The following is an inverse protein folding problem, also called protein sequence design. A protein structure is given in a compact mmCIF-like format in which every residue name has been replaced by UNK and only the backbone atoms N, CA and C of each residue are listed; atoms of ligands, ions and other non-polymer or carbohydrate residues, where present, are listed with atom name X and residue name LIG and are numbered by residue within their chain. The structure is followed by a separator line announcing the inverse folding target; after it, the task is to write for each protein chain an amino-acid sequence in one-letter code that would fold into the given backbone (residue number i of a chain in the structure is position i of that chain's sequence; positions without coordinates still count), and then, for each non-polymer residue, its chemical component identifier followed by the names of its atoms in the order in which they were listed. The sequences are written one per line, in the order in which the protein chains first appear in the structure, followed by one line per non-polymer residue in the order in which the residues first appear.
data_IF_360809538849
#
_entry.id   IF_360809538849
#
_cell.length_a   1.000
_cell.length_b   1.000
_cell.length_c   1.000
_cell.angle_alpha   90.00
_cell.angle_beta   90.00
_cell.angle_gamma   90.00
#
_symmetry.space_group_name_H-M   'P 1'
#
loop_
_entity.id
_entity.type
_entity.pdbx_description
1 polymer ?
#
# COMPACT_ATOMS: atom_id res chain seq x y z
N UNK A 1 -6.74 49.17 62.10
CA UNK A 1 -7.35 49.86 61.14
C UNK A 1 -6.39 49.59 59.24
N UNK A 2 -5.29 49.65 59.37
CA UNK A 2 -4.39 48.91 58.44
C UNK A 2 -4.39 47.58 57.76
N UNK A 3 -4.46 46.52 59.08
CA UNK A 3 -4.90 45.02 59.14
C UNK A 3 -5.93 44.80 58.43
N UNK A 4 -7.19 45.46 59.01
CA UNK A 4 -8.15 45.24 58.06
C UNK A 4 -8.21 45.36 56.76
N UNK A 5 -7.52 46.27 56.47
CA UNK A 5 -7.86 46.71 55.04
C UNK A 5 -6.80 45.95 54.10
N UNK A 6 -5.80 45.71 54.63
CA UNK A 6 -4.90 44.53 53.95
C UNK A 6 -5.79 43.20 53.63
N UNK A 7 -6.57 42.88 54.49
CA UNK A 7 -7.30 41.44 54.58
C UNK A 7 -8.48 41.72 53.71
N UNK A 8 -8.71 42.57 54.19
CA UNK A 8 -10.04 43.06 52.89
C UNK A 8 -9.63 42.78 51.44
N UNK A 9 -8.74 43.82 50.87
CA UNK A 9 -7.59 43.40 50.24
C UNK A 9 -6.97 41.92 49.62
N UNK A 10 -6.43 41.25 50.17
CA UNK A 10 -6.09 39.64 50.27
C UNK A 10 -7.16 39.19 49.69
N UNK A 11 -8.74 39.12 50.41
CA UNK A 11 -10.07 38.57 49.89
C UNK A 11 -10.56 38.68 49.07
N UNK A 12 -10.18 40.28 48.10
CA UNK A 12 -10.86 40.60 47.08
C UNK A 12 -10.41 40.05 46.35
N UNK A 13 -8.65 40.68 46.48
CA UNK A 13 -7.45 39.78 45.50
C UNK A 13 -8.03 38.05 45.02
N UNK A 14 -8.52 37.55 46.22
CA UNK A 14 -8.53 35.86 46.05
C UNK A 14 -9.78 35.89 45.09
N UNK A 15 -11.33 36.69 45.31
CA UNK A 15 -12.29 36.24 44.78
C UNK A 15 -11.82 36.67 43.25
N UNK A 16 -11.07 37.35 42.95
CA UNK A 16 -11.38 38.03 41.33
C UNK A 16 -10.33 36.96 40.74
N UNK A 17 -8.98 36.70 41.24
CA UNK A 17 -8.45 35.40 41.15
C UNK A 17 -9.28 34.25 40.66
N UNK A 18 -10.16 34.26 41.85
CA UNK A 18 -10.68 32.59 41.47
C UNK A 18 -12.07 32.77 40.29
N UNK A 19 -12.32 33.99 40.01
CA UNK A 19 -13.45 34.14 38.89
C UNK A 19 -12.18 34.38 37.31
N UNK A 20 -11.58 34.65 37.69
CA UNK A 20 -10.91 34.40 35.93
C UNK A 20 -10.15 33.76 36.15
N UNK A 21 -9.99 32.38 37.25
CA UNK A 21 -9.56 30.82 36.53
C UNK A 21 -11.21 30.00 36.44
N UNK A 22 -11.76 30.50 36.54
CA UNK A 22 -13.12 29.84 36.31
C UNK A 22 -13.87 30.11 34.99
N UNK A 23 -13.32 31.86 34.28
CA UNK A 23 -13.65 31.91 33.16
C UNK A 23 -12.49 31.51 32.35
N UNK A 24 -11.09 31.49 32.55
CA UNK A 24 -10.05 31.03 32.04
C UNK A 24 -10.36 29.18 31.45
N UNK A 25 -10.58 28.48 32.71
CA UNK A 25 -11.20 27.15 32.51
C UNK A 25 -12.17 27.16 31.66
N UNK A 26 -13.17 27.78 32.04
CA UNK A 26 -14.71 27.60 31.11
C UNK A 26 -14.68 28.02 29.43
N UNK A 27 -13.71 29.14 28.81
CA UNK A 27 -12.76 29.68 27.74
C UNK A 27 -12.07 28.12 27.55
N UNK A 28 -11.19 27.66 27.94
CA UNK A 28 -10.31 26.52 27.68
C UNK A 28 -10.93 25.50 27.10
N UNK A 29 -12.28 24.99 27.97
CA UNK A 29 -13.34 23.74 27.49
C UNK A 29 -14.23 24.35 26.52
N UNK A 30 -14.60 25.36 26.83
CA UNK A 30 -15.52 25.92 25.42
C UNK A 30 -14.93 25.33 24.20
N UNK A 31 -13.37 26.36 24.13
CA UNK A 31 -12.76 26.17 22.77
C UNK A 31 -12.24 24.73 22.48
N UNK A 32 -11.58 24.28 23.22
CA UNK A 32 -11.90 22.84 22.77
C UNK A 32 -12.52 22.18 22.54
N UNK A 33 -13.95 22.46 23.16
CA UNK A 33 -15.53 21.36 22.74
C UNK A 33 -15.62 21.87 21.64
N UNK A 34 -15.11 23.46 20.88
CA UNK A 34 -15.75 23.47 19.61
C UNK A 34 -14.68 23.24 18.54
N UNK A 35 -13.21 22.89 19.25
CA UNK A 35 -12.30 22.71 17.97
C UNK A 35 -12.53 21.75 18.06
N UNK A 36 -13.19 20.74 18.47
CA UNK A 36 -13.21 18.98 18.93
C UNK A 36 -14.55 18.63 17.51
N UNK A 37 -15.56 19.96 17.74
CA UNK A 37 -17.03 20.08 16.84
C UNK A 37 -16.57 20.19 15.91
N UNK A 38 -15.54 20.72 14.95
CA UNK A 38 -15.31 21.22 13.79
C UNK A 38 -14.63 19.97 13.28
N UNK A 39 -13.62 19.66 13.90
CA UNK A 39 -12.47 18.33 13.51
C UNK A 39 -13.91 17.47 12.83
N UNK A 40 -14.94 16.96 14.16
CA UNK A 40 -15.68 15.74 14.00
C UNK A 40 -16.19 15.62 12.52
N UNK A 41 -16.62 16.82 12.74
CA UNK A 41 -17.33 17.73 11.14
C UNK A 41 -16.50 17.19 9.96
N UNK A 42 -15.04 17.85 10.24
CA UNK A 42 -14.31 17.64 9.38
C UNK A 42 -14.31 15.88 8.51
N UNK A 43 -14.37 14.97 9.54
CA UNK A 43 -13.91 13.88 9.77
C UNK A 43 -15.12 12.98 9.02
N UNK A 44 -15.91 13.26 9.47
CA UNK A 44 -17.51 13.11 8.97
C UNK A 44 -17.97 13.01 7.70
N UNK A 45 -17.10 13.69 6.95
CA UNK A 45 -17.57 14.02 5.80
C UNK A 45 -16.97 12.99 4.59
N UNK A 46 -17.76 12.66 3.81
CA UNK A 46 -17.44 10.99 3.02
C UNK A 46 -16.94 11.73 1.41
N UNK A 47 -15.75 11.62 1.29
CA UNK A 47 -15.03 11.69 -0.03
C UNK A 47 -15.89 11.08 -1.05
N UNK A 48 -16.30 11.81 -2.13
CA UNK A 48 -17.31 11.92 -3.58
C UNK A 48 -16.55 10.71 -4.22
N UNK A 49 -17.22 9.82 -4.64
CA UNK A 49 -16.18 9.40 -5.96
C UNK A 49 -16.23 9.85 -6.91
N UNK A 50 -17.08 10.53 -7.73
CA UNK A 50 -17.11 10.96 -8.57
C UNK A 50 -16.17 12.83 -8.67
N UNK A 51 -15.23 12.88 -9.36
CA UNK A 51 -14.18 14.45 -9.29
C UNK A 51 -14.95 15.76 -9.46
N UNK A 52 -16.60 15.73 -9.89
CA UNK A 52 -16.87 17.31 -10.12
C UNK A 52 -17.20 17.24 -8.33
N UNK A 53 -17.04 16.41 -7.54
CA UNK A 53 -17.64 16.64 -6.12
C UNK A 53 -16.38 16.52 -5.38
N UNK A 54 -15.12 16.36 -5.77
CA UNK A 54 -13.98 16.56 -4.86
C UNK A 54 -13.68 18.10 -4.62
N UNK A 55 -14.04 19.11 -5.79
CA UNK A 55 -13.21 20.50 -5.03
C UNK A 55 -14.18 21.01 -3.92
N UNK A 56 -14.92 20.69 -3.74
CA UNK A 56 -16.20 21.32 -2.56
C UNK A 56 -16.15 20.45 -1.71
N UNK A 57 -15.54 19.30 -1.75
CA UNK A 57 -15.40 18.08 -0.18
C UNK A 57 -13.72 18.87 -0.11
N UNK A 58 -12.75 19.02 -0.93
CA UNK A 58 -11.51 19.78 -0.34
C UNK A 58 -11.73 21.14 0.14
N UNK A 59 -12.27 21.83 0.06
CA UNK A 59 -12.74 23.19 0.43
C UNK A 59 -13.70 23.39 1.73
N UNK A 60 -14.44 22.65 1.88
CA UNK A 60 -14.77 21.92 3.43
C UNK A 60 -13.97 21.28 4.24
N UNK A 61 -13.58 20.24 3.91
CA UNK A 61 -12.66 20.05 5.02
C UNK A 61 -11.52 20.76 5.63
N UNK A 62 -10.67 20.84 4.36
CA UNK A 62 -9.95 22.35 4.78
C UNK A 62 -10.49 23.31 5.94
N UNK A 63 -11.60 24.12 5.28
CA UNK A 63 -12.50 25.18 6.40
C UNK A 63 -12.54 24.76 7.34
N UNK A 64 -12.96 23.38 8.00
CA UNK A 64 -13.31 22.51 8.92
C UNK A 64 -11.81 22.65 9.84
N UNK A 65 -11.13 21.93 9.29
CA UNK A 65 -10.08 21.87 10.34
C UNK A 65 -9.42 23.06 10.46
N UNK A 66 -9.65 24.20 9.36
CA UNK A 66 -8.78 25.63 9.69
C UNK A 66 -9.43 25.85 10.97
N UNK A 67 -11.09 26.04 11.08
CA UNK A 67 -11.54 26.24 12.34
C UNK A 67 -11.34 25.93 13.87
N UNK A 68 -10.99 24.18 13.59
CA UNK A 68 -10.55 23.39 14.60
C UNK A 68 -9.48 24.34 15.13
N UNK A 69 -8.45 24.37 14.24
CA UNK A 69 -7.10 24.74 14.44
C UNK A 69 -6.95 26.21 15.34
N UNK A 70 -7.88 27.08 14.43
CA UNK A 70 -8.14 28.21 15.11
C UNK A 70 -8.51 28.20 16.45
N UNK A 71 -9.59 27.29 17.15
CA UNK A 71 -9.61 27.26 18.51
C UNK A 71 -8.51 26.12 19.27
N UNK A 72 -7.87 25.31 18.66
CA UNK A 72 -7.06 24.80 19.53
C UNK A 72 -5.56 24.78 18.41
N UNK A 73 -4.82 25.52 18.50
CA UNK A 73 -3.65 25.28 17.58
C UNK A 73 -2.59 24.90 18.05
N UNK A 74 -2.33 24.41 19.26
CA UNK A 74 -1.84 23.34 19.72
C UNK A 74 -2.07 21.63 19.32
N UNK A 75 -2.81 21.80 18.86
CA UNK A 75 -3.60 20.12 18.92
C UNK A 75 -2.48 19.49 17.47
N UNK A 76 -1.96 18.67 17.52
CA UNK A 76 -0.99 18.17 16.31
C UNK A 76 -1.47 17.13 15.57
N UNK A 77 -3.18 16.73 15.70
CA UNK A 77 -3.65 15.56 15.36
C UNK A 77 -4.72 16.59 14.19
N UNK A 78 -5.11 17.82 14.90
CA UNK A 78 -5.62 18.17 13.64
C UNK A 78 -4.55 19.17 12.73
N UNK A 79 -3.63 19.51 12.93
CA UNK A 79 -2.61 19.70 12.07
C UNK A 79 -2.19 19.11 11.01
N UNK A 80 -2.03 17.73 11.94
CA UNK A 80 -2.07 16.46 10.47
C UNK A 80 -3.08 16.29 9.72
N UNK A 81 -4.27 16.32 10.28
CA UNK A 81 -5.27 16.23 9.37
C UNK A 81 -5.92 17.04 8.42
N UNK A 82 -5.26 18.32 8.62
CA UNK A 82 -5.57 19.12 7.59
C UNK A 82 -4.10 19.07 6.89
N UNK A 83 -3.09 18.61 6.84
CA UNK A 83 -2.07 18.16 6.03
C UNK A 83 -2.45 17.35 5.17
N UNK A 84 -3.11 16.17 5.68
CA UNK A 84 -3.24 14.69 5.28
C UNK A 84 -4.67 15.46 3.94
N UNK A 85 -5.55 16.48 4.46
CA UNK A 85 -6.47 17.00 3.19
C UNK A 85 -5.85 17.46 2.18
N UNK A 86 -4.57 18.38 2.34
CA UNK A 86 -4.13 19.33 1.64
C UNK A 86 -3.18 18.20 0.43
N UNK A 87 -2.67 17.56 1.41
CA UNK A 87 -1.94 16.72 0.49
C UNK A 87 -2.44 15.60 -0.51
N UNK A 88 -3.75 15.39 -0.04
CA UNK A 88 -4.57 14.10 -1.54
C UNK A 88 -5.80 15.44 -2.21
N UNK A 89 -5.70 16.66 -1.64
CA UNK A 89 -5.80 17.75 -2.60
C UNK A 89 -4.93 18.29 -4.12
N UNK A 90 -3.45 17.81 -3.12
CA UNK A 90 -2.66 18.33 -4.22
C UNK A 90 -2.61 17.13 -5.02
N UNK A 91 -2.55 16.17 -4.39
CA UNK A 91 -2.56 14.30 -5.60
C UNK A 91 -3.73 14.50 -6.61
N UNK A 92 -4.91 15.03 -5.89
CA UNK A 92 -6.16 14.93 -7.06
C UNK A 92 -5.90 16.07 -7.86
N UNK A 93 -4.73 16.77 -7.97
CA UNK A 93 -4.74 18.04 -9.11
C UNK A 93 -5.80 19.34 -8.56
N UNK A 94 -5.84 19.66 -7.16
CA UNK A 94 -6.78 20.64 -7.32
C UNK A 94 -5.81 21.76 -6.60
N UNK A 95 -4.65 21.76 -6.92
CA UNK A 95 -3.67 22.70 -6.28
C UNK A 95 -4.55 24.27 -6.98
N UNK A 96 -4.15 24.36 -8.44
CA UNK A 96 -5.14 25.73 -8.62
C UNK A 96 -6.08 26.27 -7.83
N UNK A 97 -6.75 25.55 -7.98
CA UNK A 97 -8.07 26.09 -7.89
C UNK A 97 -8.13 26.37 -6.04
N UNK A 98 -7.64 25.64 -5.36
CA UNK A 98 -7.52 25.95 -4.03
C UNK A 98 -6.43 26.71 -3.48
N UNK A 99 -5.79 27.04 -4.35
CA UNK A 99 -4.51 28.12 -3.87
C UNK A 99 -3.88 27.25 -3.25
N UNK A 100 -3.57 25.88 -3.01
CA UNK A 100 -2.49 25.35 -2.14
C UNK A 100 -1.22 24.78 -3.09
N UNK A 101 -0.09 25.04 -2.20
CA UNK A 101 1.52 24.47 -2.92
C UNK A 101 1.71 22.96 -1.43
N UNK A 102 2.49 22.61 -2.32
CA UNK A 102 3.47 21.81 -1.35
C UNK A 102 3.69 22.04 0.07
N UNK A 103 4.34 23.70 0.56
CA UNK A 103 4.87 24.33 1.50
C UNK A 103 3.68 24.58 2.41
N UNK A 104 1.78 24.40 2.52
CA UNK A 104 0.78 24.60 3.09
C UNK A 104 0.67 23.13 3.55
N UNK A 105 0.96 22.02 2.95
CA UNK A 105 1.30 20.74 3.70
C UNK A 105 1.88 20.51 4.54
N UNK A 106 3.13 20.79 3.92
CA UNK A 106 4.34 20.78 4.71
C UNK A 106 4.38 20.97 6.37
N UNK A 107 4.22 22.48 5.78
CA UNK A 107 4.13 23.31 7.31
C UNK A 107 3.20 23.19 8.48
N UNK A 108 2.48 22.16 8.12
CA UNK A 108 1.32 21.74 9.36
C UNK A 108 2.24 20.00 9.88
N UNK A 109 2.29 19.02 8.28
CA UNK A 109 3.57 17.92 9.27
C UNK A 109 4.43 18.51 10.45
N UNK A 110 5.29 19.71 9.91
CA UNK A 110 5.91 19.67 10.39
C UNK A 110 5.50 20.45 11.35
N UNK A 111 5.00 21.17 11.90
CA UNK A 111 4.58 21.84 13.05
C UNK A 111 3.66 20.61 13.53
N UNK A 112 3.07 19.43 13.63
CA UNK A 112 3.03 18.42 14.21
C UNK A 112 4.01 17.76 14.53
N UNK A 113 4.74 17.35 14.30
CA UNK A 113 6.22 16.41 14.84
C UNK A 113 6.76 17.74 15.59
N UNK A 114 7.09 19.19 15.46
CA UNK A 114 7.14 19.95 16.60
C UNK A 114 6.44 20.06 17.88
N UNK A 115 5.21 19.98 17.71
CA UNK A 115 4.79 19.82 19.02
C UNK A 115 4.69 18.65 19.58
N UNK A 116 4.96 17.06 18.50
CA UNK A 116 4.89 15.97 19.27
C UNK A 116 6.09 15.11 18.68
N UNK A 117 7.18 15.02 18.79
CA UNK A 117 8.40 14.37 18.48
C UNK A 117 8.60 12.80 18.15
N UNK A 118 7.87 12.46 19.32
CA UNK A 118 7.97 10.99 19.59
C UNK A 118 6.76 10.34 18.94
N UNK A 119 5.68 10.70 18.60
CA UNK A 119 4.86 10.30 17.80
C UNK A 119 5.16 9.51 16.02
N UNK A 120 5.45 8.45 16.20
CA UNK A 120 5.77 7.74 14.83
C UNK A 120 4.77 8.16 14.02
N UNK A 121 3.57 8.29 13.57
CA UNK A 121 2.39 8.25 12.81
C UNK A 121 2.71 9.83 12.17
N UNK A 122 3.22 10.98 13.08
CA UNK A 122 3.40 12.19 12.49
C UNK A 122 4.79 12.20 11.59
N UNK A 123 5.54 11.36 12.18
CA UNK A 123 7.28 11.11 11.50
C UNK A 123 6.48 10.63 10.05
N UNK A 124 5.85 9.14 10.10
CA UNK A 124 5.52 8.45 9.43
C UNK A 124 4.97 9.33 7.95
N UNK A 125 3.82 9.68 8.06
CA UNK A 125 2.99 10.99 7.43
C UNK A 125 4.01 11.86 6.75
N UNK A 126 4.69 12.54 7.17
CA UNK A 126 5.47 13.80 7.22
C UNK A 126 6.37 13.13 5.66
N UNK A 127 6.83 11.74 6.57
CA UNK A 127 7.82 11.03 5.66
C UNK A 127 7.51 10.73 4.21
N UNK A 128 5.93 10.06 4.29
CA UNK A 128 5.14 9.89 2.98
C UNK A 128 5.06 10.38 2.04
N UNK A 129 4.88 12.04 2.99
CA UNK A 129 4.87 12.67 2.24
C UNK A 129 5.82 14.07 0.93
N UNK A 130 6.72 13.67 1.94
CA UNK A 130 8.09 13.89 1.23
C UNK A 130 8.51 12.85 0.08
N UNK A 131 8.17 11.54 0.45
CA UNK A 131 8.45 10.70 -1.00
C UNK A 131 7.61 10.59 -1.69
N UNK A 132 6.16 10.89 -1.90
CA UNK A 132 5.23 11.54 -2.80
C UNK A 132 5.70 12.60 -3.70
N UNK A 133 6.40 13.99 -2.92
CA UNK A 133 7.14 14.50 -3.44
C UNK A 133 8.37 14.58 -4.35
N UNK A 134 8.81 13.37 -4.00
CA UNK A 134 10.13 12.83 -4.71
C UNK A 134 11.91 13.30 -3.51
N UNK A 135 11.26 14.14 -2.88
CA UNK A 135 11.97 14.94 -1.89
C UNK A 135 12.71 13.60 -1.01
N UNK A 136 14.18 14.00 -0.70
CA UNK A 136 15.08 12.68 -0.23
C UNK A 136 15.07 13.00 1.74
N UNK A 137 14.58 13.88 2.25
CA UNK A 137 14.02 13.96 3.23
C UNK A 137 13.18 12.89 4.09
N UNK A 138 12.16 12.40 3.28
CA UNK A 138 11.21 11.45 3.27
C UNK A 138 11.57 10.16 4.01
N UNK A 139 12.95 9.95 3.40
CA UNK A 139 13.77 8.40 4.22
C UNK A 139 14.04 8.52 5.63
N UNK A 140 14.50 9.93 5.69
CA UNK A 140 14.83 10.52 7.46
C UNK A 140 14.01 10.02 7.86
N UNK A 141 12.65 10.73 7.50
CA UNK A 141 11.48 10.39 8.72
C UNK A 141 10.76 9.54 9.05
N UNK A 142 10.93 8.53 7.70
CA UNK A 142 10.44 7.01 7.51
C UNK A 142 11.32 6.49 8.74
N UNK A 143 12.78 6.61 8.47
CA UNK A 143 13.62 5.90 9.68
C UNK A 143 13.28 6.27 10.94
N UNK A 144 13.07 7.52 11.15
CA UNK A 144 12.54 8.04 12.50
C UNK A 144 11.17 7.46 13.32
N UNK A 145 10.35 7.12 12.09
CA UNK A 145 9.26 6.70 12.30
C UNK A 145 9.54 4.82 12.83
N UNK A 146 10.57 4.22 12.43
CA UNK A 146 11.23 2.89 12.85
C UNK A 146 11.61 2.65 13.48
N UNK A 147 12.39 4.13 14.44
CA UNK A 147 13.01 4.02 15.43
C UNK A 147 12.13 4.33 16.35
N UNK A 148 11.23 4.83 16.28
CA UNK A 148 10.05 5.23 17.34
C UNK A 148 9.19 3.80 17.77
N UNK A 149 8.90 2.80 16.60
CA UNK A 149 7.92 1.33 16.33
C UNK A 149 8.61 0.80 15.84
N UNK A 150 9.12 -0.16 16.22
CA UNK A 150 10.23 -0.59 14.90
C UNK A 150 9.20 -2.18 14.53
N UNK A 151 8.48 -2.46 15.09
CA UNK A 151 7.30 -3.41 15.12
C UNK A 151 6.08 -3.23 13.69
N UNK A 152 6.06 -1.90 13.70
CA UNK A 152 5.14 -1.24 12.45
C UNK A 152 5.20 -1.78 11.31
N UNK A 153 4.77 -2.59 10.69
CA UNK A 153 5.06 -3.27 9.30
C UNK A 153 4.73 -1.95 7.82
N UNK A 154 3.65 -1.22 8.36
CA UNK A 154 3.22 -0.43 7.84
C UNK A 154 4.61 0.70 6.80
N UNK A 155 5.17 0.86 8.02
CA UNK A 155 6.45 1.91 7.83
C UNK A 155 7.39 1.46 6.77
N UNK A 156 7.27 0.41 6.92
CA UNK A 156 8.28 -0.90 5.93
C UNK A 156 7.55 -0.64 4.66
N UNK A 157 6.29 -0.94 4.67
CA UNK A 157 5.60 -0.78 3.20
C UNK A 157 6.25 0.77 2.72
N UNK A 158 6.26 1.96 3.17
CA UNK A 158 6.39 3.41 3.08
C UNK A 158 8.13 3.43 2.34
N UNK A 159 9.12 3.06 3.33
CA UNK A 159 10.04 2.52 2.85
C UNK A 159 10.62 1.59 1.37
N UNK A 160 9.36 0.51 1.67
CA UNK A 160 9.78 -0.19 0.21
C UNK A 160 9.07 0.64 -0.91
N UNK A 161 8.12 1.65 -0.47
CA UNK A 161 7.75 2.26 -1.63
C UNK A 161 8.92 3.43 -1.65
N UNK A 162 9.79 4.28 -1.02
CA UNK A 162 10.71 5.04 -1.46
C UNK A 162 11.75 4.15 -1.97
N UNK A 163 12.30 3.06 -1.63
CA UNK A 163 13.31 2.41 -1.87
C UNK A 163 13.18 1.64 -3.51
N UNK A 164 11.88 1.37 -4.15
CA UNK A 164 11.06 0.78 -5.24
C UNK A 164 11.44 2.29 -6.17
N UNK A 165 11.26 3.34 -5.86
CA UNK A 165 11.43 4.70 -6.47
C UNK A 165 12.53 4.96 -6.76
N UNK A 166 13.44 5.00 -5.69
CA UNK A 166 15.15 5.14 -6.27
C UNK A 166 16.18 3.90 -6.62
N UNK A 167 15.08 2.71 -7.37
CA UNK A 167 15.75 1.43 -7.43
C UNK A 167 16.83 0.66 -6.48
N UNK A 168 16.42 0.52 -5.71
CA UNK A 168 17.33 0.15 -4.08
C UNK A 168 16.71 -1.19 -4.24
N UNK A 169 17.09 -2.58 -4.64
CA UNK A 169 16.78 -3.53 -5.01
C UNK A 169 17.27 -4.30 -3.18
N UNK A 170 18.17 -4.44 -3.23
CA UNK A 170 18.97 -5.03 -2.39
C UNK A 170 17.73 -4.55 -0.97
N UNK A 171 17.44 -3.58 -0.77
CA UNK A 171 16.59 -2.48 0.33
C UNK A 171 15.11 -3.44 0.76
N UNK A 172 14.48 -3.87 -0.50
CA UNK A 172 13.14 -3.86 -0.99
C UNK A 172 13.51 -5.51 -0.21
N UNK A 173 14.22 -6.21 -0.68
CA UNK A 173 14.49 -7.80 -0.53
C UNK A 173 15.17 -7.93 1.41
N UNK A 174 15.31 -7.20 1.66
CA UNK A 174 15.41 -6.80 3.19
C UNK A 174 14.06 -6.59 3.62
N UNK A 175 13.39 -5.57 3.30
CA UNK A 175 11.97 -5.12 4.04
C UNK A 175 10.91 -6.64 3.34
N UNK A 176 10.91 -7.05 2.56
CA UNK A 176 9.94 -8.29 2.56
C UNK A 176 10.62 -9.81 3.36
N UNK A 177 11.96 -9.91 3.38
CA UNK A 177 12.51 -10.70 4.03
C UNK A 177 11.54 -10.53 6.08
N UNK A 178 12.17 -9.12 5.43
CA UNK A 178 11.35 -8.86 7.32
C UNK A 178 10.28 -8.74 7.63
N UNK A 179 9.34 -8.63 6.93
CA UNK A 179 7.83 -8.64 6.76
C UNK A 179 7.02 -9.59 5.75
N UNK A 180 7.04 -10.30 5.73
CA UNK A 180 6.55 -11.65 4.59
C UNK A 180 5.38 -11.74 4.27
N UNK A 181 4.75 -10.86 5.61
CA UNK A 181 3.28 -11.03 5.21
C UNK A 181 2.85 -9.72 4.86
N UNK A 182 3.49 -8.38 4.74
CA UNK A 182 3.10 -7.22 4.48
C UNK A 182 2.77 -6.78 2.61
N UNK A 183 1.97 -6.80 2.06
CA UNK A 183 1.52 -7.13 0.76
C UNK A 183 2.40 -5.76 0.13
N UNK A 184 1.70 -5.11 0.81
CA UNK A 184 2.45 -3.22 -0.07
C UNK A 184 4.16 -3.63 -0.29
N UNK A 185 4.78 -4.56 0.18
CA UNK A 185 5.96 -4.44 0.16
C UNK A 185 6.49 -4.90 -1.22
N UNK A 186 5.53 -6.20 -1.53
CA UNK A 186 5.54 -7.06 -2.76
C UNK A 186 4.94 -6.61 -4.05
N UNK A 187 4.09 -5.39 -3.41
CA UNK A 187 3.38 -4.32 -4.66
C UNK A 187 5.00 -3.68 -5.30
N UNK A 188 5.46 -3.00 -3.75
CA UNK A 188 6.20 -2.48 -4.15
C UNK A 188 7.56 -2.81 -4.91
N UNK A 189 8.12 -3.76 -4.95
CA UNK A 189 8.85 -5.27 -5.64
C UNK A 189 8.40 -5.41 -7.22
N UNK A 190 7.16 -5.66 -7.18
CA UNK A 190 6.60 -5.70 -8.53
C UNK A 190 6.37 -4.37 -9.33
N UNK A 191 6.32 -3.25 -8.57
CA UNK A 191 6.24 -1.77 -9.52
C UNK A 191 7.82 -1.54 -9.76
N UNK A 192 8.89 -1.37 -9.35
CA UNK A 192 10.14 -1.70 -9.76
C UNK A 192 10.75 -2.49 -10.49
N UNK A 193 10.20 -3.93 -10.56
CA UNK A 193 10.86 -5.37 -11.51
C UNK A 193 9.67 -4.87 -13.00
N UNK A 194 9.13 -4.16 -12.78
CA UNK A 194 7.79 -3.90 -14.10
C UNK A 194 8.66 -2.56 -15.01
N UNK A 195 9.35 -1.72 -14.39
CA UNK A 195 10.20 -0.27 -14.66
C UNK A 195 11.68 -1.42 -15.27
N UNK A 196 12.22 -1.84 -14.73
CA UNK A 196 13.16 -2.70 -15.05
C UNK A 196 13.06 -3.67 -16.09
N UNK A 197 12.00 -4.14 -16.99
CA UNK A 197 11.50 -4.58 -17.65
C UNK A 197 11.58 -6.40 -17.12
N UNK A 198 11.86 -6.48 -15.96
CA UNK A 198 12.08 -7.76 -15.36
C UNK A 198 10.33 -8.40 -15.37
N UNK A 199 10.07 -8.73 -16.32
CA UNK A 199 8.62 -9.38 -16.07
C UNK A 199 8.31 -10.72 -15.03
N UNK A 200 9.16 -11.43 -15.28
CA UNK A 200 9.24 -12.68 -14.39
C UNK A 200 9.22 -12.56 -12.74
N UNK A 201 10.53 -11.81 -12.40
CA UNK A 201 10.01 -11.03 -10.90
C UNK A 201 9.19 -9.81 -10.85
N UNK A 202 8.53 -9.32 -11.79
CA UNK A 202 7.57 -8.70 -11.35
C UNK A 202 6.40 -9.46 -10.96
N UNK A 203 5.87 -10.71 -11.80
CA UNK A 203 4.81 -11.43 -11.90
C UNK A 203 4.68 -11.93 -10.33
N UNK A 204 5.87 -12.61 -9.98
CA UNK A 204 6.41 -13.56 -8.99
C UNK A 204 5.45 -12.48 -7.68
N UNK A 205 6.33 -11.23 -7.47
CA UNK A 205 5.80 -10.19 -6.47
C UNK A 205 4.41 -9.75 -6.42
N UNK A 206 3.27 -9.68 -7.69
CA UNK A 206 2.77 -9.69 -7.91
C UNK A 206 1.37 -10.80 -7.70
N UNK A 207 1.64 -12.17 -7.40
CA UNK A 207 1.10 -13.67 -6.69
C UNK A 207 1.19 -13.12 -5.37
N UNK A 208 2.67 -12.90 -4.94
CA UNK A 208 2.69 -12.46 -3.59
C UNK A 208 1.51 -11.34 -2.76
N UNK A 209 2.14 -10.19 -3.68
CA UNK A 209 0.65 -9.36 -3.21
C UNK A 209 -0.90 -10.02 -3.31
N UNK A 210 -0.91 -10.46 -4.25
CA UNK A 210 -2.23 -11.03 -4.37
C UNK A 210 -2.63 -12.24 -3.12
N UNK A 211 -1.59 -12.71 -3.02
CA UNK A 211 -1.67 -13.98 -2.05
C UNK A 211 -2.09 -13.36 -0.60
N UNK A 212 -1.23 -12.59 0.15
CA UNK A 212 -1.18 -11.67 1.52
C UNK A 212 -2.22 -10.90 1.61
N UNK A 213 -2.45 -10.22 1.01
CA UNK A 213 -4.04 -9.02 0.57
C UNK A 213 -5.08 -9.50 0.02
N UNK A 214 -5.23 -10.04 1.60
CA UNK A 214 -7.40 -10.36 1.67
C UNK A 214 -8.27 -9.66 1.32
N UNK A 215 -7.98 -8.30 1.20
CA UNK A 215 -9.45 -7.20 0.58
C UNK A 215 -9.62 -7.51 -0.67
N UNK A 216 -10.22 -7.94 -1.22
CA UNK A 216 -10.83 -8.28 -2.48
C UNK A 216 -10.94 -6.75 -3.05
N UNK A 217 -11.14 -5.73 -2.82
CA UNK A 217 -11.72 -4.75 -3.20
C UNK A 217 -10.17 -3.83 -3.32
N UNK A 218 -9.28 -3.82 -2.04
CA UNK A 218 -8.10 -3.45 -2.16
C UNK A 218 -7.61 -3.86 -3.69
N UNK A 219 -7.44 -5.45 -3.61
CA UNK A 219 -6.78 -5.84 -4.56
C UNK A 219 -7.25 -5.61 -6.08
N UNK A 220 -8.14 -5.17 -6.19
CA UNK A 220 -8.68 -4.35 -7.46
C UNK A 220 -8.59 -3.44 -7.56
N UNK A 221 -8.42 -2.41 -6.50
CA UNK A 221 -8.01 -0.94 -7.24
C UNK A 221 -6.78 -0.69 -7.22
N UNK A 222 -5.85 -1.10 -5.99
CA UNK A 222 -4.81 -1.60 -6.33
C UNK A 222 -3.74 -1.78 -7.74
N UNK A 223 -4.61 -2.94 -8.10
CA UNK A 223 -4.25 -3.86 -9.57
C UNK A 223 -5.27 -2.69 -10.84
N UNK A 224 -6.00 -2.19 -10.60
CA UNK A 224 -6.11 -1.22 -11.67
C UNK A 224 -5.08 0.09 -11.74
N UNK A 225 -4.74 0.14 -10.59
CA UNK A 225 -3.78 1.68 -10.50
C UNK A 225 -2.25 1.08 -10.76
N UNK A 226 -1.79 0.37 -11.10
CA UNK A 226 -0.71 -0.42 -12.30
C UNK A 226 -1.22 -0.77 -13.57
N UNK A 227 -2.05 -0.85 -13.66
CA UNK A 227 -2.67 -1.10 -15.35
C UNK A 227 -2.16 -1.20 -16.44
N UNK A 228 -1.47 0.80 -16.41
CA UNK A 228 -0.52 0.99 -17.53
C UNK A 228 0.71 0.72 -17.13
N UNK A 229 1.39 0.85 -16.37
CA UNK A 229 2.72 0.19 -16.22
C UNK A 229 2.47 -1.31 -16.60
N UNK A 230 1.83 -2.04 -16.63
CA UNK A 230 2.24 -3.62 -16.83
C UNK A 230 1.49 -3.90 -18.12
N UNK A 231 1.06 -2.53 -19.22
CA UNK A 231 0.88 -2.46 -20.63
C UNK A 231 2.52 -2.67 -21.31
N UNK A 232 3.18 -2.09 -20.68
CA UNK A 232 4.26 -2.37 -20.65
C UNK A 232 5.35 -3.42 -21.24
N UNK A 233 4.59 -4.54 -19.73
CA UNK A 233 4.87 -5.60 -20.08
C UNK A 233 4.96 -6.45 -21.24
N UNK A 234 5.98 -7.66 -21.60
CA UNK A 234 5.79 -8.29 -23.13
C UNK A 234 5.15 -10.15 -22.28
N UNK A 235 5.35 -9.83 -21.33
CA UNK A 235 5.10 -11.56 -20.70
C UNK A 235 4.23 -11.43 -19.41
N UNK A 236 3.70 -10.18 -18.65
CA UNK A 236 2.57 -10.48 -18.01
C UNK A 236 1.72 -9.23 -18.62
N UNK A 237 0.11 -10.42 -18.14
CA UNK A 237 -1.17 -9.38 -18.72
C UNK A 237 -1.97 -9.33 -17.39
N UNK A 238 -2.72 -8.11 -17.80
CA UNK A 238 -3.69 -8.07 -16.53
C UNK A 238 -5.31 -8.24 -17.56
N UNK A 239 -6.05 -8.80 -17.05
CA UNK A 239 -7.91 -9.29 -17.37
C UNK A 239 -8.62 -8.80 -16.01
N UNK A 240 -8.75 -7.27 -15.94
CA UNK A 240 -9.57 -6.55 -14.68
C UNK A 240 -10.96 -7.16 -14.98
N UNK A 241 -11.46 -7.30 -16.17
CA UNK A 241 -12.63 -7.63 -16.33
C UNK A 241 -13.19 -9.50 -15.77
N UNK A 242 -11.86 -9.67 -15.70
CA UNK A 242 -11.82 -11.37 -15.64
C UNK A 242 -11.09 -11.12 -14.31
N UNK A 243 -10.71 -10.68 -13.62
CA UNK A 243 -10.20 -10.24 -12.16
C UNK A 243 -8.61 -11.10 -12.62
N UNK A 244 -8.03 -11.21 -13.36
CA UNK A 244 -6.42 -12.31 -13.42
C UNK A 244 -5.34 -11.38 -13.84
N UNK A 245 -4.27 -11.99 -12.99
CA UNK A 245 -3.21 -11.71 -13.58
C UNK A 245 -2.38 -13.05 -14.10
N UNK A 246 -1.96 -12.95 -15.39
CA UNK A 246 -1.36 -13.67 -16.19
C UNK A 246 0.29 -13.53 -16.66
N UNK A 247 0.90 -14.04 -16.48
CA UNK A 247 2.30 -14.78 -17.17
C UNK A 247 2.53 -15.24 -18.21
N UNK A 248 2.98 -15.11 -19.14
CA UNK A 248 3.36 -16.03 -20.65
C UNK A 248 4.43 -16.27 -20.83
N UNK A 249 5.03 -17.14 -20.64
CA UNK A 249 6.42 -17.71 -21.03
C UNK A 249 6.63 -18.79 -22.25
N UNK A 250 7.74 -18.71 -22.68
CA UNK A 250 7.82 -19.78 -23.84
C UNK A 250 9.61 -20.60 -23.47
N UNK A 251 9.33 -21.47 -22.45
CA UNK A 251 10.49 -22.60 -22.61
C UNK A 251 10.86 -23.11 -23.70
N UNK A 252 10.25 -23.51 -24.39
CA UNK A 252 10.70 -24.38 -25.61
C UNK A 252 11.90 -25.54 -24.95
N UNK A 253 11.15 -26.56 -24.09
CA UNK A 253 11.52 -27.39 -23.68
C UNK A 253 10.21 -28.80 -22.89
N UNK A 254 10.70 -29.42 -23.01
CA UNK A 254 9.92 -30.43 -22.58
C UNK A 254 9.85 -30.49 -21.02
N UNK A 255 10.47 -29.68 -20.52
CA UNK A 255 10.15 -29.73 -18.86
C UNK A 255 10.51 -28.06 -18.30
N UNK A 256 9.06 -27.66 -17.89
CA UNK A 256 9.20 -26.80 -16.59
C UNK A 256 9.78 -26.41 -15.43
N UNK A 257 10.33 -26.85 -14.56
CA UNK A 257 10.64 -26.43 -13.25
C UNK A 257 10.49 -24.98 -12.21
N UNK A 258 9.73 -24.66 -11.17
CA UNK A 258 9.37 -23.74 -10.60
C UNK A 258 10.22 -23.08 -9.69
N UNK A 259 11.08 -24.01 -9.05
CA UNK A 259 12.43 -23.89 -8.35
C UNK A 259 13.46 -23.14 -9.14
N UNK A 260 13.78 -23.75 -10.07
CA UNK A 260 14.89 -22.96 -10.98
C UNK A 260 14.54 -21.62 -11.31
N UNK A 261 13.62 -21.67 -11.91
CA UNK A 261 12.14 -20.24 -12.17
C UNK A 261 12.40 -19.06 -10.87
N UNK A 262 12.92 -19.85 -9.48
CA UNK A 262 12.76 -18.65 -8.57
C UNK A 262 11.32 -18.68 -8.22
N UNK A 263 10.46 -19.57 -8.49
CA UNK A 263 9.26 -18.92 -8.06
C UNK A 263 9.53 -19.09 -6.24
N UNK A 264 8.54 -18.52 -5.33
CA UNK A 264 8.42 -18.23 -3.73
C UNK A 264 8.11 -20.19 -3.38
N UNK A 265 8.64 -20.20 -2.13
CA UNK A 265 8.11 -21.46 -1.51
C UNK A 265 7.20 -21.10 -0.64
N UNK A 266 5.92 -20.88 -1.35
CA UNK A 266 4.92 -20.63 -0.83
C UNK A 266 3.44 -21.74 -1.49
N UNK A 267 2.40 -21.90 -0.66
CA UNK A 267 0.98 -22.23 -1.11
C UNK A 267 0.43 -20.97 -1.76
N UNK A 268 0.42 -20.89 -3.04
CA UNK A 268 0.10 -20.14 -3.93
C UNK A 268 -0.49 -20.93 -4.79
N UNK A 269 -2.60 -20.74 -4.48
CA UNK A 269 -2.78 -21.01 -5.75
C UNK A 269 -3.20 -20.44 -7.08
N UNK A 270 -2.92 -21.13 -7.82
CA UNK A 270 -2.91 -20.78 -9.69
C UNK A 270 -3.50 -21.99 -10.38
N UNK A 271 -3.52 -21.39 -11.76
CA UNK A 271 -3.78 -22.34 -13.14
C UNK A 271 -2.74 -22.04 -14.09
N UNK A 272 -2.78 -23.19 -14.28
CA UNK A 272 -1.19 -23.82 -15.43
C UNK A 272 -1.95 -23.84 -16.76
N UNK A 273 -1.72 -23.08 -17.75
CA UNK A 273 -2.09 -23.30 -19.02
C UNK A 273 -1.48 -23.98 -19.91
N UNK A 274 -0.49 -24.94 -21.09
CA UNK A 274 -0.04 -24.97 -21.63
C UNK A 274 -0.12 -25.70 -22.74
N UNK A 275 0.40 -25.11 -23.83
CA UNK A 275 0.38 -25.08 -24.78
C UNK A 275 1.71 -26.35 -25.76
N UNK A 276 1.79 -27.22 -26.26
CA UNK A 276 2.40 -28.24 -26.55
C UNK A 276 2.60 -28.48 -27.82
N UNK A 277 3.36 -28.21 -28.61
CA UNK A 277 3.85 -28.73 -30.36
C UNK A 277 4.34 -30.28 -30.39
N UNK A 278 3.70 -31.20 -31.16
CA UNK A 278 3.69 -32.81 -31.38
C UNK A 278 3.45 -33.45 -29.84
N UNK A 279 1.76 -33.08 -30.03
CA UNK A 279 0.78 -33.49 -28.71
C UNK A 279 1.30 -34.51 -28.04
N UNK A 280 1.63 -34.08 -26.78
CA UNK A 280 2.13 -35.49 -25.76
C UNK A 280 1.17 -36.16 -25.56
N UNK A 281 1.25 -37.99 -25.59
CA UNK A 281 0.19 -38.44 -24.82
C UNK A 281 -0.35 -37.83 -23.50
N UNK A 282 0.62 -37.44 -22.44
CA UNK A 282 0.34 -36.93 -21.09
C UNK A 282 0.96 -36.00 -20.52
N UNK A 283 0.98 -34.50 -20.08
CA UNK A 283 1.70 -33.74 -19.59
C UNK A 283 0.97 -33.59 -18.01
N UNK A 284 2.01 -34.02 -17.42
CA UNK A 284 2.18 -34.46 -15.81
C UNK A 284 2.74 -33.14 -15.11
N UNK A 285 2.15 -32.64 -13.80
CA UNK A 285 3.11 -32.71 -12.86
C UNK A 285 4.06 -33.01 -11.79
N UNK A 286 4.85 -33.21 -11.73
CA UNK A 286 5.75 -33.57 -10.76
C UNK A 286 6.35 -33.22 -9.59
N UNK A 287 6.35 -33.66 -8.68
CA UNK A 287 6.86 -33.20 -7.56
C UNK A 287 7.44 -34.42 -6.76
N UNK A 288 8.93 -33.52 -6.53
CA UNK A 288 10.37 -34.93 -5.91
C UNK A 288 10.47 -36.16 -7.43
N UNK A 289 10.21 -36.11 -8.80
CA UNK A 289 10.61 -36.81 -9.55
C UNK A 289 9.32 -37.65 -9.44
N UNK A 290 8.47 -37.89 -8.72
CA UNK A 290 6.54 -38.67 -8.77
C UNK A 290 5.79 -38.11 -9.20
N UNK A 291 5.67 -38.35 -10.06
CA UNK A 291 4.07 -37.95 -10.71
C UNK A 291 2.92 -37.52 -10.11
N UNK A 292 2.65 -36.13 -9.93
CA UNK A 292 1.39 -35.74 -9.02
C UNK A 292 0.32 -35.76 -9.56
N UNK A 293 0.01 -34.69 -10.69
CA UNK A 293 -0.92 -34.37 -11.17
C UNK A 293 -1.03 -34.60 -12.78
N UNK A 294 -2.16 -34.70 -13.43
CA UNK A 294 -2.44 -34.67 -14.56
C UNK A 294 -2.89 -33.52 -15.35
N UNK A 295 -2.36 -32.94 -16.40
CA UNK A 295 -3.18 -31.98 -16.84
C UNK A 295 -4.40 -32.15 -17.79
N UNK A 296 -5.42 -32.00 -18.00
CA UNK A 296 -6.67 -32.02 -18.58
C UNK A 296 -6.53 -31.22 -20.47
N UNK A 297 -6.08 -32.35 -20.77
CA UNK A 297 -6.58 -31.54 -22.38
C UNK A 297 -7.71 -31.16 -22.97
N UNK A 298 -7.29 -29.75 -23.60
CA UNK A 298 -8.69 -29.14 -23.53
C UNK A 298 -9.04 -28.90 -25.28
N UNK A 299 -8.05 -29.22 -26.05
CA UNK A 299 -8.74 -28.95 -27.46
C UNK A 299 -7.03 -29.62 -27.74
N UNK A 300 -7.44 -30.00 -29.14
CA UNK A 300 -5.92 -30.69 -30.04
C UNK A 300 -6.25 -30.19 -31.40
N UNK A 301 -5.62 -29.42 -32.39
CA UNK A 301 -5.58 -29.36 -33.40
C UNK A 301 -4.26 -29.39 -34.57
N UNK A 302 -4.02 -30.29 -35.39
CA UNK A 302 -3.20 -31.09 -35.94
C UNK A 302 -2.04 -30.93 -35.38
N UNK A 303 -0.76 -30.53 -35.02
CA UNK A 303 0.38 -30.74 -34.48
C UNK A 303 0.33 -29.70 -32.85
N UNK A 304 -0.44 -29.26 -32.59
CA UNK A 304 -0.93 -28.72 -30.91
C UNK A 304 -1.89 -28.75 -30.29
N UNK A 305 -1.66 -28.62 -29.19
CA UNK A 305 -2.96 -29.82 -28.01
C UNK A 305 -2.59 -28.58 -27.35
N UNK A 306 -3.50 -27.95 -26.28
CA UNK A 306 -3.75 -27.15 -25.14
C UNK A 306 -4.21 -27.98 -24.22
N UNK A 307 -3.68 -27.75 -22.74
CA UNK A 307 -3.87 -28.26 -21.33
C UNK A 307 -4.00 -27.45 -20.36
N UNK A 308 -5.24 -27.76 -19.45
CA UNK A 308 -4.77 -26.57 -18.33
C UNK A 308 -4.70 -27.76 -17.19
N UNK A 309 -4.78 -27.06 -15.79
CA UNK A 309 -4.48 -27.90 -14.54
C UNK A 309 -4.64 -26.34 -13.66
N UNK A 310 -5.59 -26.95 -12.33
CA UNK A 310 -5.70 -25.76 -11.20
C UNK A 310 -4.72 -26.24 -10.42
N UNK A 311 -4.07 -25.96 -10.00
CA UNK A 311 -3.33 -25.84 -8.60
C UNK A 311 -3.11 -24.70 -7.09
N UNK A 312 -4.47 -25.56 -6.67
CA UNK A 312 -5.25 -24.69 -5.49
C UNK A 312 -5.42 -25.38 -4.51
N UNK A 313 -5.52 -26.82 -4.14
CA UNK A 313 -5.36 -27.45 -3.30
C UNK A 313 -4.36 -28.31 -2.86
N UNK A 314 -3.05 -27.51 -2.40
CA UNK A 314 -2.06 -27.89 -1.88
C UNK A 314 -2.14 -28.71 -0.43
N UNK A 315 -1.06 -29.85 -0.23
CA UNK A 315 -1.04 -30.82 0.49
C UNK A 315 -0.82 -29.73 1.81
N UNK A 316 -0.36 -30.89 3.51
CA UNK A 316 0.41 -29.59 4.56
C UNK A 316 1.77 -29.63 4.15
N UNK A 317 2.32 -29.98 3.91
CA UNK A 317 3.94 -30.27 3.81
C UNK A 317 4.03 -29.75 2.17
N UNK A 318 3.70 -28.99 1.07
CA UNK A 318 3.51 -29.10 -0.64
C UNK A 318 3.76 -27.97 -0.76
N UNK A 319 4.57 -27.24 -0.91
CA UNK A 319 5.03 -26.02 -1.74
C UNK A 319 5.17 -25.57 -3.40
N UNK A 320 5.33 -24.26 -4.23
CA UNK A 320 4.89 -24.27 -5.23
C UNK A 320 6.23 -24.61 -5.96
N UNK A 321 7.19 -24.22 -5.51
CA UNK A 321 8.70 -24.67 -5.54
C UNK A 321 9.13 -26.32 -5.85
N UNK A 322 7.88 -27.18 -5.04
CA UNK A 322 8.12 -28.43 -5.45
C UNK A 322 7.81 -28.98 -6.43
N UNK A 323 7.41 -28.17 -7.08
CA UNK A 323 6.78 -28.78 -9.03
C UNK A 323 7.96 -29.13 -9.92
N UNK A 324 7.27 -29.74 -10.82
CA UNK A 324 7.88 -29.45 -12.65
C UNK A 324 6.94 -29.86 -13.20
N UNK A 325 6.79 -29.39 -14.05
CA UNK A 325 6.17 -29.67 -15.67
C UNK A 325 6.87 -30.80 -16.11
N UNK A 326 6.54 -31.90 -17.15
CA UNK A 326 6.58 -32.79 -17.87
C UNK A 326 5.84 -33.24 -18.84
N UNK A 327 6.66 -33.04 -19.90
CA UNK A 327 5.47 -34.18 -21.08
C UNK A 327 5.86 -35.10 -21.77
N UNK A 328 4.67 -35.85 -21.90
CA UNK A 328 5.80 -37.50 -22.46
C UNK A 328 6.21 -37.17 -24.05
N UNK A 329 6.76 -38.34 -24.96
CA UNK A 329 7.57 -38.78 -26.42
C UNK A 329 8.09 -37.09 -26.27
N UNK A 330 9.00 -36.74 -25.57
CA UNK A 330 9.97 -35.86 -26.33
C UNK A 330 9.33 -34.53 -26.50
N UNK A 331 7.68 -34.37 -26.53
CA UNK A 331 6.80 -32.96 -26.71
C UNK A 331 7.00 -31.92 -26.19
N UNK A 332 6.91 -30.93 -26.90
CA UNK A 332 7.83 -29.23 -26.37
C UNK A 332 7.00 -28.55 -25.98
N UNK A 333 6.99 -27.87 -24.59
CA UNK A 333 6.03 -26.78 -23.84
C UNK A 333 6.33 -25.80 -25.00
N UNK A 334 5.82 -25.29 -25.78
CA UNK A 334 5.73 -23.88 -27.05
C UNK A 334 5.22 -22.80 -25.93
N UNK A 335 4.51 -22.83 -25.06
CA UNK A 335 3.84 -21.70 -23.97
C UNK A 335 3.37 -21.88 -23.03
N UNK A 336 3.63 -21.52 -22.17
CA UNK A 336 3.44 -21.64 -20.51
C UNK A 336 2.34 -20.47 -20.43
N UNK A 337 1.07 -20.73 -19.37
CA UNK A 337 0.60 -19.19 -19.00
C UNK A 337 0.35 -20.03 -17.86
N UNK A 338 1.13 -18.81 -16.42
CA UNK A 338 0.76 -19.23 -15.26
C UNK A 338 -0.73 -17.88 -14.96
N UNK A 339 -1.50 -18.13 -14.43
CA UNK A 339 -2.76 -17.24 -14.31
C UNK A 339 -3.19 -17.16 -12.34
N UNK A 340 -3.17 -16.25 -12.05
CA UNK A 340 -3.02 -15.95 -10.30
C UNK A 340 -4.42 -15.14 -10.74
N UNK A 341 -5.88 -15.35 -10.01
CA UNK A 341 -7.06 -14.19 -9.53
C UNK A 341 -7.32 -13.90 -8.59
N UNK A 342 -7.39 -12.54 -8.61
CA UNK A 342 -8.17 -11.87 -7.37
C UNK A 342 -9.36 -11.33 -6.92
#
# INVERSE_FOLDING_TARGET
MLEARLKTNSLSAVFSLGLILIFCCSFSVYSSLRAHLFYRQAVSLEKPSLRLGLEGYYREVIFLTSRAIGYAKTNADYLVKKADYISEALSDGFSSQLALGEKDAEKFYLKAVELNPVNFEYHLKLGWFYVNQGDERGKGELIKATKLHPKQSRVYSYLAEYYSIKGQEDELIKAAARYPQEPQIYLSLAKYYLRESNDKKAFINLILFLHHEKNSDARYEIIKEIEETVKESTQVFLDLEKRKVKFTIQPQAGEFDFKKESFPHQKIPLSLYIYVRNPADEVTIYRDEIPYLNFIKRWQREEEAFYGLWLGNFPPDVYLDDFKIRTSNSAVINKLEIIKGF
#
